data_IF_633960574432
#
_entry.id   IF_633960574432
#
_cell.length_a   1.000
_cell.length_b   1.000
_cell.length_c   1.000
_cell.angle_alpha   90.00
_cell.angle_beta   90.00
_cell.angle_gamma   90.00
#
_symmetry.space_group_name_H-M   'P 1'
#
loop_
_entity.id
_entity.type
_entity.pdbx_description
1 polymer ?
#
# COMPACT_ATOMS: atom_id res chain seq x y z
N UNK A 1 9.62 -12.37 1.43
CA UNK A 1 9.75 -11.13 0.40
C UNK A 1 9.39 -11.23 -0.87
N UNK A 2 8.58 -10.49 -1.76
CA UNK A 2 8.93 -10.61 -3.09
C UNK A 2 9.44 -11.09 -3.87
N UNK A 3 10.86 -11.36 -3.68
CA UNK A 3 12.43 -11.59 -4.06
C UNK A 3 11.85 -13.64 -3.76
N UNK A 4 11.67 -13.93 -2.54
CA UNK A 4 11.63 -15.25 -1.89
C UNK A 4 10.21 -16.22 -3.05
N UNK A 5 9.35 -15.16 -3.71
CA UNK A 5 8.06 -15.72 -4.75
C UNK A 5 8.36 -15.77 -5.91
N UNK A 6 9.68 -15.14 -6.02
CA UNK A 6 10.50 -14.91 -7.51
C UNK A 6 11.07 -15.71 -7.98
N UNK A 7 10.84 -16.43 -9.16
CA UNK A 7 12.36 -17.26 -9.50
C UNK A 7 13.63 -16.94 -9.75
N UNK A 8 14.75 -17.84 -8.96
CA UNK A 8 15.55 -17.47 -8.87
C UNK A 8 16.51 -16.69 -9.59
N UNK A 9 16.07 -15.86 -11.08
CA UNK A 9 16.28 -14.86 -12.01
C UNK A 9 15.99 -14.00 -11.68
N UNK A 10 14.77 -13.63 -11.53
CA UNK A 10 13.84 -12.73 -11.62
C UNK A 10 13.85 -11.71 -9.75
N UNK A 11 14.71 -12.53 -8.71
CA UNK A 11 14.35 -12.11 -7.91
C UNK A 11 14.80 -9.71 -7.64
N UNK A 12 15.42 -9.99 -8.38
CA UNK A 12 16.25 -7.87 -8.70
C UNK A 12 14.68 -7.33 -9.12
N UNK A 13 14.12 -8.05 -10.24
CA UNK A 13 13.13 -7.53 -11.09
C UNK A 13 11.80 -7.20 -10.24
N UNK A 14 11.64 -8.33 -8.61
CA UNK A 14 10.41 -7.87 -8.05
C UNK A 14 11.09 -7.23 -7.18
N UNK A 15 11.74 -6.92 -6.67
CA UNK A 15 12.59 -5.92 -5.63
C UNK A 15 12.55 -4.51 -6.37
N UNK A 16 12.64 -4.30 -7.81
CA UNK A 16 12.34 -3.10 -8.25
C UNK A 16 10.87 -2.75 -8.41
N UNK A 17 10.55 -3.82 -8.63
CA UNK A 17 8.58 -3.60 -8.78
C UNK A 17 7.83 -3.21 -7.48
N UNK A 18 8.62 -3.87 -6.49
CA UNK A 18 7.83 -3.29 -4.85
C UNK A 18 8.26 -1.63 -4.70
N UNK A 19 10.07 -1.26 -4.78
CA UNK A 19 10.33 -0.27 -4.89
C UNK A 19 9.87 0.65 -5.58
N UNK A 20 9.36 0.61 -6.92
CA UNK A 20 8.53 1.32 -7.88
C UNK A 20 7.25 1.99 -7.34
N UNK A 21 6.12 0.55 -6.94
CA UNK A 21 5.16 0.75 -6.28
C UNK A 21 5.38 1.60 -4.80
N UNK A 22 5.91 1.73 -4.22
CA UNK A 22 6.50 2.30 -2.73
C UNK A 22 6.77 3.53 -3.25
N UNK A 23 7.34 3.90 -4.30
CA UNK A 23 7.96 5.60 -4.80
C UNK A 23 6.34 6.37 -5.45
N UNK A 24 5.39 5.63 -6.06
CA UNK A 24 4.10 5.91 -7.15
C UNK A 24 3.32 6.21 -5.52
N UNK A 25 3.35 5.17 -4.97
CA UNK A 25 2.60 5.14 -3.10
C UNK A 25 2.76 6.30 -2.72
N UNK A 26 3.84 6.35 -2.67
CA UNK A 26 4.27 8.00 -1.11
C UNK A 26 4.58 9.16 -2.26
N UNK A 27 4.08 9.19 -3.74
CA UNK A 27 3.93 10.57 -4.54
C UNK A 27 2.83 11.01 -4.57
N UNK A 28 1.58 9.60 -4.54
CA UNK A 28 0.32 9.96 -4.66
C UNK A 28 0.08 10.21 -3.34
N UNK A 29 0.07 9.75 -2.43
CA UNK A 29 -0.36 9.90 -0.87
C UNK A 29 -0.35 11.64 -0.29
N UNK A 30 0.56 12.31 -0.39
CA UNK A 30 0.45 13.87 -0.37
C UNK A 30 -0.50 14.24 -0.83
N UNK A 31 -0.91 14.08 -2.29
CA UNK A 31 -1.64 14.93 -3.30
C UNK A 31 -3.70 14.36 -2.38
N UNK A 32 -3.57 13.59 -2.59
CA UNK A 32 -4.65 12.83 -1.69
C UNK A 32 -5.02 12.85 -0.04
N UNK A 33 -3.76 13.32 0.53
CA UNK A 33 -4.27 13.68 1.88
C UNK A 33 -4.38 15.14 1.93
N UNK A 34 -3.55 15.85 1.38
CA UNK A 34 -3.67 17.71 1.27
C UNK A 34 -5.26 17.72 0.51
N UNK A 35 -6.11 17.12 -0.31
CA UNK A 35 -6.95 17.15 -0.84
C UNK A 35 -8.39 16.86 0.38
N UNK A 36 -8.24 15.64 0.59
CA UNK A 36 -9.06 15.36 1.83
C UNK A 36 -9.12 16.21 3.35
N UNK A 37 -7.62 16.90 3.62
CA UNK A 37 -7.58 17.86 4.06
C UNK A 37 -8.37 18.93 4.20
N UNK A 38 -8.63 19.46 2.60
CA UNK A 38 -9.10 20.49 2.16
C UNK A 38 -10.46 20.05 2.08
N UNK A 39 -10.88 19.27 1.90
CA UNK A 39 -12.05 18.65 2.07
C UNK A 39 -12.94 18.85 2.81
N UNK A 40 -12.63 17.88 4.06
CA UNK A 40 -13.09 18.10 5.87
C UNK A 40 -12.47 19.68 6.66
N UNK A 41 -12.40 20.27 5.95
CA UNK A 41 -12.58 22.21 6.15
C UNK A 41 -10.84 22.63 6.95
N UNK A 42 -9.90 22.26 5.91
CA UNK A 42 -8.88 22.63 5.90
C UNK A 42 -7.69 22.33 6.90
N UNK A 43 -7.04 22.36 7.03
CA UNK A 43 -5.61 22.31 7.72
C UNK A 43 -5.96 22.46 9.29
N UNK A 44 -6.40 23.76 9.42
CA UNK A 44 -6.95 24.09 11.12
C UNK A 44 -8.15 23.06 11.57
N UNK A 45 -8.83 22.27 10.78
CA UNK A 45 -10.43 21.76 11.32
C UNK A 45 -9.39 20.58 11.70
N UNK A 46 -9.95 19.71 12.59
CA UNK A 46 -9.82 18.73 12.69
C UNK A 46 -10.20 17.69 12.52
N UNK A 47 -11.87 17.68 11.74
CA UNK A 47 -12.13 16.99 10.74
C UNK A 47 -11.44 16.67 9.53
N UNK A 48 -10.51 17.35 8.89
CA UNK A 48 -10.05 16.77 8.03
C UNK A 48 -9.00 16.43 8.02
N UNK A 49 -8.43 16.07 8.82
CA UNK A 49 -6.75 15.04 9.74
C UNK A 49 -7.89 13.68 9.86
N UNK A 50 -9.21 13.68 10.70
CA UNK A 50 -9.83 12.35 10.89
C UNK A 50 -10.07 11.86 9.60
N UNK A 51 -10.62 12.35 8.32
CA UNK A 51 -10.89 12.15 7.16
C UNK A 51 -9.44 11.60 6.63
N UNK A 52 -8.88 11.70 6.47
CA UNK A 52 -7.15 11.65 6.18
C UNK A 52 -6.49 10.36 6.87
N UNK A 53 -6.97 10.38 8.12
CA UNK A 53 -6.87 8.79 8.90
C UNK A 53 -7.68 7.87 8.58
N UNK A 54 -9.07 8.08 8.34
CA UNK A 54 -9.78 7.03 7.94
C UNK A 54 -9.76 6.68 6.82
N UNK A 55 -9.09 7.20 5.85
CA UNK A 55 -8.48 6.68 4.31
C UNK A 55 -7.52 6.01 3.91
N UNK A 56 -6.74 6.85 5.31
CA UNK A 56 -5.13 6.21 5.26
C UNK A 56 -5.95 4.60 5.76
N UNK A 57 -6.22 4.10 7.11
CA UNK A 57 -6.56 2.91 7.28
C UNK A 57 -7.50 2.16 6.55
N UNK A 58 -8.32 2.71 5.60
CA UNK A 58 -9.34 2.43 5.03
C UNK A 58 -8.73 1.34 3.72
N UNK A 59 -7.62 1.74 2.98
CA UNK A 59 -6.44 1.50 2.09
C UNK A 59 -5.59 0.88 2.78
N UNK A 60 -5.01 0.30 4.02
CA UNK A 60 -4.56 -0.37 5.09
C UNK A 60 -5.00 -1.54 5.06
N UNK A 61 -6.82 -1.68 5.59
CA UNK A 61 -7.29 -2.64 5.24
C UNK A 61 -7.75 -3.55 4.20
N UNK A 62 -7.77 -2.51 2.78
CA UNK A 62 -7.98 -2.77 1.76
C UNK A 62 -6.92 -3.96 1.01
N UNK A 63 -5.40 -3.42 2.04
CA UNK A 63 -4.38 -3.73 1.15
C UNK A 63 -4.42 -5.12 1.80
N UNK A 64 -4.96 -5.34 2.93
CA UNK A 64 -4.80 -6.46 3.81
C UNK A 64 -5.65 -7.65 3.22
N UNK A 65 -7.12 -7.06 2.94
CA UNK A 65 -8.15 -8.15 1.94
C UNK A 65 -7.45 -8.57 0.72
N UNK A 66 -7.18 -7.92 -0.07
CA UNK A 66 -6.34 -7.75 -1.08
C UNK A 66 -5.39 -9.02 -0.93
N UNK A 67 -4.44 -9.14 -0.09
CA UNK A 67 -3.20 -9.55 0.75
C UNK A 67 -4.03 -11.49 0.88
N UNK A 68 -5.25 -10.99 1.63
CA UNK A 68 -5.67 -12.14 2.02
C UNK A 68 -6.26 -13.27 0.61
N UNK A 69 -7.18 -12.18 -0.27
CA UNK A 69 -7.22 -13.16 -1.60
C UNK A 69 -6.49 -13.55 -2.31
N UNK A 70 -5.38 -12.96 -1.96
CA UNK A 70 -3.96 -12.99 -3.03
C UNK A 70 -3.09 -14.37 -2.54
N UNK A 71 -3.05 -14.14 -1.19
CA UNK A 71 -1.94 -15.27 -0.42
C UNK A 71 -2.13 -16.69 -1.15
N UNK A 72 -1.34 -17.43 -2.23
CA UNK A 72 -1.49 -18.60 -2.34
C UNK A 72 -1.60 -19.86 -0.98
N UNK A 73 -2.34 -20.91 -1.01
CA UNK A 73 -2.54 -21.30 -0.26
C UNK A 73 -1.45 -22.72 0.03
N UNK A 74 -0.63 -22.58 -1.55
CA UNK A 74 0.04 -24.02 -1.70
C UNK A 74 0.81 -24.24 -1.09
N UNK A 75 1.39 -25.44 0.25
CA UNK A 75 2.37 -25.62 0.92
C UNK A 75 3.61 -25.89 0.00
N UNK A 76 4.70 -24.99 0.69
CA UNK A 76 6.25 -24.49 0.06
C UNK A 76 6.78 -25.85 0.32
N UNK A 77 6.81 -26.91 -0.68
CA UNK A 77 7.70 -28.45 -1.00
C UNK A 77 9.05 -28.16 -0.63
N UNK A 78 9.29 -28.37 0.11
CA UNK A 78 10.45 -28.46 0.80
C UNK A 78 11.14 -29.29 0.34
N UNK A 79 12.09 -29.02 -1.08
CA UNK A 79 13.62 -29.81 -2.18
C UNK A 79 14.28 -28.82 -2.15
#
# INVERSE_FOLDING_TARGET
>A
MASDSAEERATSTANGIITTAMFIGGGISPLLMGWLIQFGGGWENPAGYIYAFFTMAGCALLGMLLQLMTTDKTPRKAH
#
